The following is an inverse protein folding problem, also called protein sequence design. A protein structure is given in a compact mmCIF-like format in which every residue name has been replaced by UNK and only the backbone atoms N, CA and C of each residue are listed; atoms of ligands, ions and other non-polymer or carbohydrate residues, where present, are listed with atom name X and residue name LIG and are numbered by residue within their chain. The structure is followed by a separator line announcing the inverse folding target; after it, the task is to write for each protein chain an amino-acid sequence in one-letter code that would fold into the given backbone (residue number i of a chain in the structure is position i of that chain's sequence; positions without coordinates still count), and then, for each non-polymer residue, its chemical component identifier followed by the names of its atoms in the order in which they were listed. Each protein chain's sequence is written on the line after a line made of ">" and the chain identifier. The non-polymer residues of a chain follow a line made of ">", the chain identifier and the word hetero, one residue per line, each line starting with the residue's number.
data_IF_835112229534
#
_entry.id   IF_835112229534
#
_cell.length_a   1.000
_cell.length_b   1.000
_cell.length_c   1.000
_cell.angle_alpha   90.00
_cell.angle_beta   90.00
_cell.angle_gamma   90.00
#
_symmetry.space_group_name_H-M   'P 1'
#
loop_
_entity.id
_entity.type
_entity.pdbx_description
1 polymer ?
#
# COMPACT_ATOMS: atom_id res chain seq x y z
N UNK A 1 -10.49 -0.89 -3.98
CA UNK A 1 -9.38 -0.87 -3.29
C UNK A 1 -9.13 -1.79 -3.39
N UNK A 2 -7.47 -2.48 -2.90
CA UNK A 2 -6.85 -2.82 -2.71
C UNK A 2 -6.42 -3.92 -1.90
N UNK A 3 -6.41 -5.60 -1.45
CA UNK A 3 -5.87 -5.81 -0.26
C UNK A 3 -3.71 -5.81 -0.13
N UNK A 4 -3.45 -5.26 0.93
CA UNK A 4 -2.16 -4.38 0.68
C UNK A 4 -1.46 -4.97 2.00
N UNK A 5 -0.56 -5.46 2.00
CA UNK A 5 0.09 -6.09 3.53
C UNK A 5 1.52 -5.28 3.38
N UNK A 6 1.12 -4.71 4.38
CA UNK A 6 2.89 -3.90 4.74
C UNK A 6 4.33 -4.51 4.57
N UNK A 7 4.92 -4.17 4.11
CA UNK A 7 6.71 -5.11 3.71
C UNK A 7 7.44 -4.28 5.32
N UNK A 8 7.64 -3.44 5.83
CA UNK A 8 8.11 -3.28 7.05
C UNK A 8 7.33 -2.78 8.15
N UNK A 9 7.50 -3.00 9.01
CA UNK A 9 7.00 -2.47 10.35
C UNK A 9 7.42 -0.87 10.59
N UNK A 10 6.24 0.16 10.55
CA UNK A 10 6.64 1.68 11.10
C UNK A 10 6.48 1.71 12.40
N UNK A 11 7.13 2.48 13.59
CA UNK A 11 6.78 3.21 14.60
C UNK A 11 5.74 4.36 14.52
N UNK A 12 4.64 4.06 14.39
CA UNK A 12 3.44 5.49 14.17
C UNK A 12 2.69 5.01 14.86
N UNK A 13 1.53 6.06 15.59
CA UNK A 13 0.82 6.06 16.13
C UNK A 13 -0.56 5.19 16.31
N UNK A 14 -0.54 4.96 14.59
CA UNK A 14 -1.68 4.47 13.99
C UNK A 14 -1.44 3.39 12.87
N UNK A 15 -2.32 1.97 13.03
CA UNK A 15 -2.38 0.92 11.80
C UNK A 15 -2.51 1.51 10.76
N UNK A 16 -3.28 2.99 10.72
CA UNK A 16 -3.80 3.35 9.24
C UNK A 16 -2.22 4.07 8.71
N UNK A 17 -1.74 4.95 9.79
CA UNK A 17 -0.53 5.99 9.13
C UNK A 17 0.90 4.68 9.04
N UNK A 18 0.66 3.17 9.65
CA UNK A 18 1.49 2.77 9.12
C UNK A 18 1.73 2.00 8.28
N UNK A 19 0.27 1.78 7.64
CA UNK A 19 0.07 1.40 6.09
C UNK A 19 0.49 2.81 4.90
N UNK A 20 -0.03 3.71 5.47
CA UNK A 20 0.18 4.90 4.68
C UNK A 20 1.69 5.15 4.38
N UNK A 21 2.86 4.94 5.40
CA UNK A 21 3.80 5.37 5.70
C UNK A 21 4.48 4.14 4.51
N UNK A 22 4.03 2.77 4.81
CA UNK A 22 4.70 1.97 4.12
C UNK A 22 4.66 1.92 2.32
N UNK A 23 3.22 2.13 2.56
CA UNK A 23 2.95 2.50 0.51
C UNK A 23 3.50 3.64 0.16
N UNK A 24 3.60 4.91 0.47
CA UNK A 24 4.32 5.59 0.32
C UNK A 24 6.13 5.39 -0.28
N UNK A 25 6.40 5.29 0.87
CA UNK A 25 8.01 4.07 0.76
C UNK A 25 7.94 3.21 -0.18
N UNK A 26 7.16 2.10 -0.37
CA UNK A 26 7.04 1.59 -1.50
C UNK A 26 7.06 1.80 -2.78
N UNK A 27 6.08 3.02 -3.03
CA UNK A 27 5.81 3.58 -3.97
C UNK A 27 8.04 4.45 -4.35
N UNK A 28 8.04 4.95 -3.44
CA UNK A 28 9.50 6.03 -3.56
C UNK A 28 10.64 4.75 -4.11
N UNK A 29 10.70 3.58 -3.18
CA UNK A 29 11.99 2.41 -3.84
C UNK A 29 11.59 1.56 -5.25
N UNK A 30 10.45 2.24 -5.71
CA UNK A 30 10.33 1.62 -6.96
C UNK A 30 10.26 2.35 -7.77
N UNK A 31 11.14 3.88 -7.63
CA UNK A 31 10.51 5.16 -8.58
C UNK A 31 9.62 5.30 -9.36
N UNK A 32 8.33 4.78 -8.56
CA UNK A 32 7.07 5.61 -8.46
C UNK A 32 6.33 6.79 -8.08
N UNK A 33 5.98 7.53 -8.69
CA UNK A 33 5.57 9.14 -7.65
C UNK A 33 4.95 8.51 -6.52
N UNK A 34 5.17 9.52 -5.71
CA UNK A 34 4.17 9.42 -4.52
C UNK A 34 3.10 9.99 -4.51
N UNK A 35 1.91 8.86 -3.93
CA UNK A 35 0.79 9.16 -4.05
C UNK A 35 0.19 10.55 -3.55
N UNK A 36 -0.79 11.26 -3.58
CA UNK A 36 -1.73 12.25 -3.27
C UNK A 36 -2.37 12.05 -2.02
N UNK A 37 -2.93 10.98 -2.48
CA UNK A 37 -3.94 10.58 -1.48
C UNK A 37 -3.63 9.14 -1.54
N UNK A 38 -3.38 8.81 0.25
CA UNK A 38 -3.46 7.01 0.62
C UNK A 38 -4.69 6.71 1.43
N UNK A 39 -5.74 6.05 0.97
CA UNK A 39 -7.12 5.90 1.09
C UNK A 39 -6.34 4.40 2.13
N UNK A 40 -6.81 4.31 3.84
CA UNK A 40 -6.93 2.94 4.07
C UNK A 40 -8.04 2.86 4.98
N UNK A 41 -8.39 1.46 4.90
CA UNK A 41 -9.98 1.29 4.94
C UNK A 41 -9.59 -0.82 5.97
N UNK A 42 -10.54 -1.06 7.10
CA UNK A 42 -10.25 -1.89 7.75
C UNK A 42 -8.39 -2.47 8.11
N UNK A 43 -7.94 -1.65 8.78
CA UNK A 43 -6.29 -2.24 9.35
C UNK A 43 -6.58 -3.21 10.41
N UNK A 44 -5.81 -4.51 9.99
CA UNK A 44 -5.96 -5.53 11.21
C UNK A 44 -4.55 -6.30 10.68
N UNK A 45 -4.21 -6.15 12.12
CA UNK A 45 -2.75 -6.54 12.45
C UNK A 45 -2.94 -8.47 12.34
N UNK A 46 -2.12 -9.03 11.72
CA UNK A 46 -2.05 -10.59 11.49
C UNK A 46 -1.16 -10.85 12.35
N UNK A 47 -0.84 -11.85 13.08
CA UNK A 47 0.45 -12.67 14.07
C UNK A 47 1.59 -13.03 12.95
N UNK A 48 1.39 -13.43 11.87
CA UNK A 48 2.34 -13.93 10.89
C UNK A 48 2.55 -13.20 9.38
N UNK A 49 1.40 -12.75 9.46
CA UNK A 49 1.55 -11.70 7.77
C UNK A 49 1.69 -10.03 8.30
N UNK A 50 1.98 -9.89 9.35
CA UNK A 50 1.96 -8.65 9.45
C UNK A 50 0.89 -7.93 9.61
N UNK A 51 0.92 -6.48 9.12
CA UNK A 51 -0.43 -5.90 9.02
C UNK A 51 -0.96 -5.80 7.52
N UNK A 52 -1.89 -5.76 7.47
CA UNK A 52 -3.24 -5.75 6.52
C UNK A 52 -4.10 -4.80 6.27
N UNK A 53 -4.28 -3.96 5.19
CA UNK A 53 -5.52 -3.03 4.95
C UNK A 53 -5.87 -3.40 3.61
N UNK A 54 -7.23 -2.72 3.37
CA UNK A 54 -7.90 -2.02 2.38
C UNK A 54 -6.87 -0.73 2.05
N UNK A 55 -6.08 -0.51 0.46
CA UNK A 55 -5.73 0.69 0.49
C UNK A 55 -5.93 1.01 -1.05
N UNK A 56 -6.05 2.06 -1.10
CA UNK A 56 -6.75 3.09 -2.48
C UNK A 56 -5.58 4.38 -2.64
N UNK A 57 -4.96 4.34 -3.48
CA UNK A 57 -4.21 5.60 -4.25
C UNK A 57 -4.50 6.22 -5.06
N UNK A 58 -4.05 7.67 -4.41
CA UNK A 58 -4.36 8.60 -5.78
C UNK A 58 -2.87 9.64 -6.17
N UNK A 59 -3.01 9.48 -7.64
CA UNK A 59 -1.56 10.14 -7.78
C UNK A 59 -2.11 11.59 -8.27
N UNK A 60 -0.88 12.61 -8.40
CA UNK A 60 -1.32 14.17 -8.84
C UNK A 60 -0.57 13.99 -10.55
N UNK A 61 -0.48 12.94 -11.32
CA UNK A 61 0.23 12.90 -12.56
C UNK A 61 -0.32 11.02 -12.71
N UNK A 62 -0.66 10.63 -14.10
CA UNK A 62 -0.64 9.63 -14.36
C UNK A 62 0.46 8.69 -14.51
N UNK A 63 -0.03 7.36 -13.62
CA UNK A 63 0.85 6.41 -13.10
C UNK A 63 0.38 5.26 -14.24
N UNK A 64 1.32 4.58 -15.47
CA UNK A 64 1.18 3.89 -15.92
C UNK A 64 0.98 2.33 -15.41
N UNK A 65 0.16 1.49 -15.78
CA UNK A 65 -0.47 0.15 -15.35
C UNK A 65 -0.59 -0.41 -13.76
N UNK A 66 -0.98 -1.51 -14.03
CA UNK A 66 -1.39 -2.17 -12.51
C UNK A 66 -0.10 -1.97 -11.81
N UNK A 67 -0.30 -1.47 -10.52
CA UNK A 67 1.18 -1.51 -9.43
C UNK A 67 0.56 -2.80 -8.81
N UNK A 68 2.42 -3.45 -8.30
CA UNK A 68 2.38 -4.75 -7.69
C UNK A 68 3.24 -4.16 -6.44
N UNK A 69 2.08 -3.69 -4.83
CA UNK A 69 3.09 -3.11 -4.09
C UNK A 69 2.76 -4.13 -2.99
N UNK A 70 3.62 -4.17 -1.64
CA UNK A 70 3.24 -5.12 -0.28
C UNK A 70 4.06 -5.61 -0.55
N UNK A 71 4.25 -6.83 0.55
CA UNK A 71 4.78 -8.04 1.36
C UNK A 71 4.25 -9.19 0.36
N UNK A 72 2.77 -9.11 -0.14
CA UNK A 72 2.55 -10.70 -0.63
C UNK A 72 2.06 -10.14 -2.04
N UNK A 73 2.83 -9.04 -2.73
CA UNK A 73 3.03 -9.01 -4.57
C UNK A 73 3.92 -10.21 -4.82
N UNK A 74 4.76 -11.15 -4.43
CA UNK A 74 4.86 -12.43 -5.07
C UNK A 74 4.19 -13.66 -5.18
N UNK A 75 3.14 -12.84 -4.28
CA UNK A 75 1.24 -14.30 -3.97
C UNK A 75 0.23 -13.77 -4.62
N UNK A 76 0.47 -13.06 -5.33
CA UNK A 76 -0.73 -12.94 -6.48
C UNK A 76 -1.56 -11.31 -5.11
N UNK A 77 -0.60 -10.87 -4.34
CA UNK A 77 -1.66 -9.51 -3.48
C UNK A 77 -1.17 -8.33 -3.88
N UNK A 78 -1.59 -7.61 -3.49
CA UNK A 78 -0.98 -5.99 -3.49
C UNK A 78 -1.33 -5.79 -5.21
N UNK A 79 -2.05 -6.16 -6.06
CA UNK A 79 -2.21 -5.14 -7.28
C UNK A 79 -2.91 -4.34 -6.93
N UNK A 80 -2.33 -3.16 -7.61
CA UNK A 80 -3.01 -1.81 -7.84
C UNK A 80 -4.23 -1.65 -9.09
N UNK A 81 -5.16 -1.78 -9.39
CA UNK A 81 -5.67 -1.58 -10.42
C UNK A 81 -6.13 -0.08 -10.84
N UNK A 82 -6.22 0.62 -11.92
CA UNK A 82 -6.43 1.53 -12.24
C UNK A 82 -7.80 1.55 -12.35
N UNK A 83 -8.61 2.69 -11.83
CA UNK A 83 -9.81 2.62 -11.74
C UNK A 83 -10.22 3.64 -13.29
N UNK A 84 -10.84 3.23 -14.33
CA UNK A 84 -11.45 3.87 -15.41
C UNK A 84 -12.28 5.09 -14.85
#
# INVERSE_FOLDING_TARGET
>A
VTPYVTTHHHKVDTAADAVREDVRLECTRRGLPRPATVRVEAPKRHRERGLEALVELEFAVAVRGPLMLGRTRHQGGGLFEPVA
#
